data_IF_067915704639
#
_entry.id   IF_067915704639
#
_cell.length_a   1.000
_cell.length_b   1.000
_cell.length_c   1.000
_cell.angle_alpha   90.00
_cell.angle_beta   90.00
_cell.angle_gamma   90.00
#
_symmetry.space_group_name_H-M   'P 1'
#
loop_
_entity.id
_entity.type
_entity.pdbx_description
1 polymer ?
#
# COMPACT_ATOMS: atom_id res chain seq x y z
N UNK A 1 64.71 -7.66 66.99
CA UNK A 1 64.86 -9.26 67.40
C UNK A 1 66.45 -9.86 66.93
N UNK A 2 66.21 -9.67 65.41
CA UNK A 2 67.64 -10.33 64.68
C UNK A 2 68.86 -9.71 65.58
N UNK A 3 68.44 -8.21 65.54
CA UNK A 3 69.78 -7.35 66.24
C UNK A 3 69.74 -7.69 67.35
N UNK A 4 69.03 -8.46 68.64
CA UNK A 4 69.41 -8.46 69.83
C UNK A 4 69.71 -9.98 70.29
N UNK A 5 69.57 -10.98 69.47
CA UNK A 5 70.29 -12.12 69.15
C UNK A 5 71.26 -12.00 68.75
N UNK A 6 71.78 -11.46 67.88
CA UNK A 6 72.74 -10.96 67.46
C UNK A 6 74.01 -10.20 68.42
N UNK A 7 73.61 -9.64 69.28
CA UNK A 7 74.33 -9.16 69.97
C UNK A 7 74.45 -10.35 71.49
N UNK A 8 73.40 -10.73 71.95
CA UNK A 8 73.95 -12.05 72.59
C UNK A 8 74.58 -13.12 71.73
N UNK A 9 74.77 -13.22 71.01
CA UNK A 9 75.38 -14.21 69.83
C UNK A 9 77.06 -13.78 69.87
N UNK A 10 77.58 -12.27 69.89
CA UNK A 10 78.68 -11.65 70.01
C UNK A 10 79.04 -11.79 71.76
N UNK A 11 78.64 -11.33 72.43
CA UNK A 11 78.71 -11.46 73.88
C UNK A 11 79.23 -12.67 74.57
N UNK A 12 78.82 -13.68 74.22
CA UNK A 12 79.01 -15.57 74.59
C UNK A 12 79.99 -15.90 73.52
N UNK A 13 79.85 -15.52 72.29
CA UNK A 13 80.98 -16.13 71.48
C UNK A 13 82.42 -15.21 70.65
N UNK A 14 82.28 -14.09 71.14
CA UNK A 14 82.97 -13.10 70.56
C UNK A 14 83.83 -12.55 71.89
N UNK A 15 83.44 -11.98 73.29
CA UNK A 15 83.88 -11.42 74.34
C UNK A 15 83.94 -12.00 75.59
N UNK A 16 83.23 -13.17 75.44
CA UNK A 16 83.58 -14.70 76.68
C UNK A 16 85.22 -15.01 76.92
N UNK A 17 86.07 -14.22 78.62
CA UNK A 17 87.00 -14.89 78.41
C UNK A 17 87.29 -16.51 78.60
N UNK A 18 88.05 -16.99 77.50
CA UNK A 18 88.30 -18.84 77.38
C UNK A 18 88.86 -19.09 78.68
N UNK A 19 88.35 -20.41 79.43
CA UNK A 19 89.24 -20.52 80.85
C UNK A 19 90.13 -21.90 79.95
N UNK A 20 91.28 -21.98 80.23
CA UNK A 20 92.32 -22.81 79.65
C UNK A 20 91.62 -24.18 80.28
N UNK A 21 91.91 -25.25 79.59
CA UNK A 21 91.89 -26.59 80.23
C UNK A 21 90.30 -27.20 80.47
N UNK A 22 89.38 -26.25 80.23
CA UNK A 22 87.77 -26.60 80.26
C UNK A 22 87.02 -26.44 79.53
N UNK A 23 86.73 -25.90 78.60
CA UNK A 23 86.17 -25.51 77.52
C UNK A 23 85.27 -24.63 77.48
N UNK A 24 85.52 -24.16 78.63
CA UNK A 24 83.97 -23.34 79.26
C UNK A 24 84.67 -21.21 78.48
N UNK A 25 83.56 -20.42 79.00
CA UNK A 25 83.82 -19.19 78.82
C UNK A 25 83.08 -18.46 79.99
N UNK A 26 83.64 -17.56 80.46
CA UNK A 26 83.40 -16.58 81.37
C UNK A 26 82.82 -15.37 80.90
N UNK A 27 81.58 -15.32 81.14
CA UNK A 27 80.53 -14.22 80.43
C UNK A 27 79.87 -13.53 81.90
N UNK A 28 79.79 -11.98 81.66
CA UNK A 28 79.72 -11.55 82.57
C UNK A 28 78.38 -11.61 82.43
N UNK A 29 77.93 -12.41 83.82
CA UNK A 29 76.58 -12.55 84.58
C UNK A 29 75.76 -11.74 84.29
N UNK A 30 76.00 -10.75 84.62
CA UNK A 30 74.43 -9.05 84.78
C UNK A 30 74.47 -8.88 83.31
N UNK A 31 75.55 -8.38 82.58
CA UNK A 31 75.57 -7.92 81.25
C UNK A 31 74.63 -9.33 80.32
N UNK A 32 75.15 -10.42 80.42
CA UNK A 32 74.03 -11.93 79.74
C UNK A 32 72.58 -11.71 80.14
N UNK A 33 72.37 -11.37 81.13
CA UNK A 33 70.80 -11.44 82.18
C UNK A 33 70.37 -10.00 81.87
N UNK A 34 71.11 -9.14 81.40
CA UNK A 34 70.45 -7.78 80.54
C UNK A 34 70.19 -8.14 79.31
N UNK A 35 70.98 -8.84 78.80
CA UNK A 35 70.97 -8.70 77.24
C UNK A 35 69.54 -9.70 76.78
N UNK A 36 69.31 -10.73 77.61
CA UNK A 36 68.57 -12.22 77.52
C UNK A 36 67.16 -11.55 78.02
N UNK A 37 66.98 -10.47 79.37
CA UNK A 37 65.67 -9.95 79.18
C UNK A 37 65.49 -9.19 78.14
N UNK A 38 66.48 -8.55 77.60
CA UNK A 38 65.95 -7.42 75.90
C UNK A 38 65.22 -8.37 75.57
N UNK A 39 65.82 -9.49 75.52
CA UNK A 39 65.02 -10.32 73.80
C UNK A 39 63.81 -10.92 74.41
N UNK A 40 64.16 -11.27 75.93
CA UNK A 40 62.68 -11.78 76.23
C UNK A 40 61.70 -10.76 76.27
N UNK A 41 61.80 -9.32 76.77
CA UNK A 41 61.05 -8.21 76.04
C UNK A 41 60.97 -7.68 74.87
N UNK A 42 61.28 -8.15 74.01
CA UNK A 42 61.26 -8.01 72.08
C UNK A 42 60.58 -9.12 72.03
N UNK A 43 60.44 -10.50 71.78
CA UNK A 43 59.80 -11.56 71.30
C UNK A 43 57.75 -10.98 71.71
N UNK A 44 57.42 -10.61 72.90
CA UNK A 44 56.13 -10.83 72.46
C UNK A 44 55.70 -9.20 71.84
N UNK A 45 56.85 -8.27 71.71
CA UNK A 45 56.31 -7.56 70.86
C UNK A 45 56.20 -7.54 69.10
N UNK A 46 57.22 -8.81 69.52
CA UNK A 46 57.55 -8.70 67.36
C UNK A 46 56.37 -10.29 67.17
N UNK A 47 55.66 -11.26 68.36
CA UNK A 47 54.36 -11.89 67.96
C UNK A 47 53.19 -10.80 67.71
N UNK A 48 53.36 -9.82 68.91
CA UNK A 48 52.26 -8.76 68.23
C UNK A 48 52.20 -8.37 67.38
N UNK A 49 53.26 -8.20 66.62
CA UNK A 49 53.30 -7.56 65.29
C UNK A 49 52.83 -8.26 64.19
N UNK A 50 53.58 -9.34 64.54
CA UNK A 50 53.13 -10.31 63.33
C UNK A 50 51.72 -10.92 63.09
N UNK A 51 51.22 -11.06 64.53
CA UNK A 51 49.57 -11.08 64.92
C UNK A 51 48.84 -9.91 63.75
N UNK A 52 49.13 -8.86 64.24
CA UNK A 52 48.78 -7.55 63.64
C UNK A 52 48.50 -7.65 61.93
N UNK A 53 49.92 -8.35 61.51
CA UNK A 53 50.10 -8.35 59.76
C UNK A 53 49.51 -9.62 59.46
N UNK A 54 49.15 -10.68 60.17
CA UNK A 54 48.24 -11.78 59.41
C UNK A 54 46.84 -11.58 59.51
N UNK A 55 46.04 -10.32 60.76
CA UNK A 55 45.06 -9.83 60.81
C UNK A 55 44.60 -8.79 59.57
N UNK A 56 45.70 -8.06 59.42
CA UNK A 56 45.59 -7.37 58.40
C UNK A 56 45.67 -8.23 57.01
N UNK A 57 46.15 -9.08 56.72
CA UNK A 57 46.37 -10.12 55.81
C UNK A 57 45.25 -10.96 55.39
N UNK A 58 43.98 -11.12 56.33
CA UNK A 58 43.11 -11.80 56.22
C UNK A 58 41.82 -10.83 55.88
N UNK A 59 42.11 -9.87 56.77
CA UNK A 59 41.02 -8.55 56.36
C UNK A 59 41.25 -8.27 54.64
N UNK A 60 42.39 -7.80 54.29
CA UNK A 60 42.68 -7.71 52.70
C UNK A 60 42.09 -8.82 51.96
N UNK A 61 42.26 -9.82 52.30
CA UNK A 61 41.67 -10.93 51.33
C UNK A 61 40.26 -11.33 51.49
N UNK A 62 39.70 -11.31 52.88
CA UNK A 62 38.05 -11.40 53.09
C UNK A 62 37.49 -10.05 52.11
N UNK A 63 38.18 -8.63 52.25
CA UNK A 63 37.75 -7.69 51.08
C UNK A 63 37.92 -8.09 49.79
N UNK A 64 38.78 -8.13 49.20
CA UNK A 64 39.40 -8.52 48.11
C UNK A 64 38.51 -10.06 47.12
N UNK A 65 38.16 -10.71 48.39
CA UNK A 65 37.34 -12.14 47.80
C UNK A 65 35.54 -11.25 47.79
N UNK A 66 34.85 -10.65 48.57
CA UNK A 66 33.68 -9.52 48.68
C UNK A 66 33.67 -8.80 47.90
N UNK A 67 34.66 -8.02 47.35
CA UNK A 67 34.89 -7.39 46.03
C UNK A 67 34.77 -8.01 44.90
N UNK A 68 35.16 -9.19 44.85
CA UNK A 68 35.65 -10.22 43.15
C UNK A 68 33.91 -10.46 43.10
N UNK A 69 33.22 -10.90 44.63
CA UNK A 69 31.97 -11.54 44.71
C UNK A 69 31.13 -10.60 44.01
N UNK A 70 31.10 -9.35 44.68
CA UNK A 70 30.32 -7.93 44.05
C UNK A 70 30.55 -7.65 42.37
N UNK A 71 31.51 -7.91 42.41
CA UNK A 71 31.95 -7.52 40.48
C UNK A 71 31.56 -9.31 39.77
N UNK A 72 31.63 -10.01 40.33
CA UNK A 72 30.77 -11.43 39.18
C UNK A 72 29.56 -11.06 39.11
N UNK A 73 28.97 -10.80 40.47
CA UNK A 73 27.22 -10.95 40.60
C UNK A 73 26.59 -9.68 39.53
N UNK A 74 27.47 -8.53 39.71
CA UNK A 74 27.36 -7.35 38.86
C UNK A 74 27.31 -7.36 37.06
N UNK A 75 28.38 -8.35 36.82
CA UNK A 75 28.77 -9.12 35.58
C UNK A 75 27.61 -9.49 35.18
N UNK A 76 27.11 -10.80 35.94
CA UNK A 76 26.33 -11.86 36.05
C UNK A 76 24.68 -10.82 35.25
N UNK A 77 24.59 -10.35 36.32
CA UNK A 77 23.58 -9.70 36.27
C UNK A 77 22.98 -8.45 34.64
N UNK A 78 24.05 -7.66 34.59
CA UNK A 78 24.22 -6.86 33.04
C UNK A 78 24.40 -7.77 32.19
N UNK A 79 24.83 -9.13 32.15
CA UNK A 79 24.90 -9.94 31.27
C UNK A 79 23.45 -10.89 30.95
N UNK A 80 22.70 -10.74 31.80
CA UNK A 80 21.40 -11.33 31.70
C UNK A 80 20.74 -10.34 30.97
N UNK A 81 20.32 -9.43 31.76
CA UNK A 81 19.86 -8.27 31.09
C UNK A 81 19.62 -7.77 29.64
N UNK A 82 21.17 -8.11 29.43
CA UNK A 82 21.78 -7.96 27.49
C UNK A 82 20.70 -8.62 26.97
N UNK A 83 21.20 -10.61 27.53
CA UNK A 83 20.52 -11.18 26.51
C UNK A 83 19.04 -11.31 27.13
N UNK A 84 18.39 -10.65 27.90
CA UNK A 84 17.32 -10.36 27.79
C UNK A 84 16.77 -9.05 26.41
N UNK A 85 17.15 -8.19 26.45
CA UNK A 85 17.34 -7.14 25.40
C UNK A 85 17.03 -7.90 23.92
N UNK A 86 18.72 -8.27 24.10
CA UNK A 86 18.94 -9.08 22.72
C UNK A 86 17.92 -10.30 21.86
N UNK A 87 16.97 -10.51 23.32
CA UNK A 87 16.22 -11.81 22.57
C UNK A 87 14.97 -11.12 22.53
N UNK A 88 14.27 -10.38 22.93
CA UNK A 88 13.69 -9.41 22.22
C UNK A 88 13.81 -8.51 21.07
N UNK A 89 14.88 -8.09 20.86
CA UNK A 89 15.19 -7.44 19.72
C UNK A 89 15.04 -8.75 18.66
N UNK A 90 15.32 -9.86 18.88
CA UNK A 90 15.49 -10.86 17.96
C UNK A 90 14.16 -11.26 17.35
N UNK A 91 13.21 -11.31 18.44
CA UNK A 91 11.89 -11.38 18.38
C UNK A 91 10.84 -10.48 17.75
N UNK A 92 11.44 -9.42 18.33
CA UNK A 92 10.50 -8.83 17.21
C UNK A 92 10.61 -8.30 15.69
N UNK A 93 12.09 -8.69 14.97
CA UNK A 93 12.87 -8.78 13.91
C UNK A 93 12.06 -10.05 13.32
N UNK A 94 11.98 -11.32 14.39
CA UNK A 94 11.34 -12.08 13.34
C UNK A 94 10.15 -11.80 12.50
N UNK A 95 9.69 -11.24 14.55
CA UNK A 95 7.92 -10.97 13.50
C UNK A 95 7.77 -9.68 12.75
N UNK A 96 8.49 -8.51 12.95
CA UNK A 96 8.88 -7.69 11.39
C UNK A 96 9.13 -8.86 10.31
N UNK A 97 9.54 -9.58 10.16
CA UNK A 97 9.84 -9.97 8.72
C UNK A 97 8.51 -11.30 8.44
N UNK A 98 8.22 -11.84 9.44
CA UNK A 98 6.58 -12.67 8.93
C UNK A 98 5.89 -11.76 8.27
N UNK A 99 5.43 -10.25 9.07
CA UNK A 99 4.37 -9.60 8.87
C UNK A 99 4.89 -8.73 7.19
N UNK A 100 6.07 -8.33 7.21
CA UNK A 100 6.62 -8.28 5.72
C UNK A 100 6.40 -8.80 4.33
N UNK A 101 6.44 -10.72 5.30
CA UNK A 101 6.49 -11.78 3.72
C UNK A 101 4.85 -11.67 3.58
N UNK A 102 4.24 -12.06 4.77
CA UNK A 102 2.44 -11.86 4.97
C UNK A 102 2.32 -10.54 3.62
N UNK A 103 2.25 -9.46 4.15
CA UNK A 103 1.93 -8.12 3.29
C UNK A 103 2.34 -8.33 2.01
N UNK A 104 3.59 -8.62 1.62
CA UNK A 104 4.05 -8.79 0.60
C UNK A 104 3.58 -10.15 -0.27
N UNK A 105 3.09 -11.07 0.21
CA UNK A 105 2.37 -12.44 -0.68
C UNK A 105 0.86 -11.75 -0.91
N UNK A 106 0.04 -10.81 0.32
CA UNK A 106 -0.97 -10.65 -0.18
C UNK A 106 -1.08 -9.34 -0.96
N UNK A 107 0.02 -8.13 -0.80
CA UNK A 107 0.03 -7.57 -2.01
C UNK A 107 0.13 -8.22 -3.50
N UNK A 108 1.03 -9.21 -3.64
CA UNK A 108 0.99 -9.54 -4.67
C UNK A 108 -0.21 -10.66 -5.26
N UNK A 109 -0.82 -11.45 -4.35
CA UNK A 109 -1.95 -11.89 -4.50
C UNK A 109 -3.20 -10.65 -4.72
N UNK A 110 -3.25 -9.75 -4.22
CA UNK A 110 -4.16 -8.54 -4.38
C UNK A 110 -4.01 -7.99 -5.94
N UNK A 111 -2.79 -7.76 -6.29
CA UNK A 111 -2.45 -7.38 -7.42
C UNK A 111 -2.59 -8.19 -8.53
N UNK A 112 -2.52 -9.30 -8.45
CA UNK A 112 -2.77 -10.49 -9.33
C UNK A 112 -4.79 -10.63 -9.66
N UNK A 113 -5.14 -10.33 -8.31
CA UNK A 113 -6.39 -10.38 -8.57
C UNK A 113 -7.09 -9.57 -9.30
N UNK A 114 -6.76 -7.97 -9.25
CA UNK A 114 -7.27 -7.16 -9.22
C UNK A 114 -6.83 -6.82 -10.63
N UNK A 115 -5.37 -7.22 -11.70
CA UNK A 115 -5.25 -7.45 -13.01
C UNK A 115 -6.15 -8.63 -13.29
N UNK A 116 -6.43 -9.47 -13.07
CA UNK A 116 -7.45 -10.59 -13.88
C UNK A 116 -8.93 -9.77 -14.04
N UNK A 117 -9.62 -9.34 -13.31
CA UNK A 117 -10.89 -8.50 -12.77
C UNK A 117 -10.82 -7.48 -13.42
N UNK A 118 -9.69 -6.78 -13.81
CA UNK A 118 -9.80 -5.13 -14.64
C UNK A 118 -9.48 -5.93 -16.28
N UNK A 119 -9.07 -7.13 -16.70
CA UNK A 119 -8.85 -7.65 -17.71
C UNK A 119 -10.17 -8.45 -17.94
N UNK A 120 -11.04 -9.11 -16.97
CA UNK A 120 -12.45 -9.83 -17.23
C UNK A 120 -13.41 -8.50 -17.89
N UNK A 121 -13.25 -7.17 -16.71
CA UNK A 121 -14.13 -6.42 -16.93
C UNK A 121 -13.64 -5.85 -18.07
N UNK A 122 -12.73 -5.46 -18.98
CA UNK A 122 -12.65 -4.89 -20.20
C UNK A 122 -12.67 -5.74 -21.09
N UNK A 123 -12.98 -6.95 -21.47
CA UNK A 123 -13.28 -8.13 -22.14
C UNK A 123 -14.72 -7.60 -21.72
N UNK A 124 -15.54 -7.87 -21.08
CA UNK A 124 -16.53 -7.66 -21.05
C UNK A 124 -17.28 -6.42 -21.42
N UNK A 125 -16.77 -5.01 -21.27
CA UNK A 125 -17.14 -3.73 -21.53
C UNK A 125 -17.09 -3.63 -23.04
N UNK A 126 -15.65 -4.46 -23.51
CA UNK A 126 -15.78 -4.31 -24.95
C UNK A 126 -16.82 -5.48 -25.97
N UNK A 127 -17.05 -6.33 -25.67
CA UNK A 127 -18.04 -7.46 -26.06
C UNK A 127 -19.77 -6.77 -25.82
N UNK A 128 -20.18 -6.02 -24.97
CA UNK A 128 -21.04 -5.28 -25.11
C UNK A 128 -21.13 -4.35 -25.85
N UNK A 129 -20.01 -3.06 -25.69
CA UNK A 129 -20.00 -2.58 -26.91
C UNK A 129 -20.12 -2.62 -28.32
N UNK A 130 -19.44 -3.61 -28.73
CA UNK A 130 -19.56 -4.34 -29.87
C UNK A 130 -21.37 -5.43 -30.26
N UNK A 131 -21.73 -5.54 -29.14
CA UNK A 131 -23.09 -5.82 -29.39
C UNK A 131 -23.93 -4.57 -30.01
N UNK A 132 -23.61 -3.94 -28.93
CA UNK A 132 -24.64 -2.65 -29.02
C UNK A 132 -24.16 -1.85 -30.22
N UNK A 133 -23.25 -1.82 -30.49
CA UNK A 133 -23.02 -1.36 -32.07
C UNK A 133 -23.21 -1.85 -32.65
N UNK A 134 -23.55 -3.26 -33.24
CA UNK A 134 -24.18 -4.48 -34.29
C UNK A 134 -25.41 -3.92 -33.98
N UNK A 135 -26.17 -3.83 -32.61
CA UNK A 135 -27.99 -3.59 -32.58
C UNK A 135 -28.44 -2.45 -32.53
N UNK A 136 -27.04 -0.84 -33.08
CA UNK A 136 -27.72 0.23 -33.57
C UNK A 136 -27.55 0.18 -34.73
N UNK A 137 -26.36 -0.86 -35.81
CA UNK A 137 -25.99 -0.52 -36.99
C UNK A 137 -27.34 -1.22 -37.52
N UNK A 138 -28.00 -2.48 -37.31
CA UNK A 138 -29.33 -3.27 -37.17
C UNK A 138 -30.27 -2.12 -37.59
N UNK A 139 -31.12 -1.51 -36.28
CA UNK A 139 -31.65 -0.90 -36.03
C UNK A 139 -31.81 0.28 -37.42
N UNK A 140 -30.56 1.16 -37.72
CA UNK A 140 -30.51 2.12 -38.62
C UNK A 140 -30.76 1.71 -40.11
N UNK A 141 -30.19 0.34 -40.53
CA UNK A 141 -30.36 -0.17 -41.35
C UNK A 141 -31.82 -0.77 -41.56
N UNK A 142 -32.33 -0.79 -40.71
CA UNK A 142 -34.03 -1.40 -40.34
C UNK A 142 -34.71 0.09 -40.68
N UNK A 143 -34.85 0.84 -39.84
CA UNK A 143 -35.54 2.11 -39.90
C UNK A 143 -35.28 2.95 -41.38
N UNK A 144 -33.87 3.08 -42.08
CA UNK A 144 -33.90 3.55 -43.57
C UNK A 144 -34.31 2.37 -44.55
N UNK A 145 -34.59 1.44 -44.33
CA UNK A 145 -35.67 0.30 -45.06
C UNK A 145 -36.62 0.62 -44.85
N UNK A 146 -38.02 0.88 -44.06
CA UNK A 146 -38.77 1.02 -43.65
C UNK A 146 -39.02 2.73 -44.44
N UNK A 147 -38.18 3.74 -43.67
CA UNK A 147 -38.41 4.94 -44.49
C UNK A 147 -38.77 5.09 -46.02
N UNK A 148 -37.43 4.23 -46.57
CA UNK A 148 -37.59 4.50 -48.36
C UNK A 148 -38.88 3.80 -49.08
N UNK A 149 -39.31 2.52 -47.96
CA UNK A 149 -40.53 2.29 -48.73
C UNK A 149 -41.71 3.03 -48.60
N UNK A 150 -42.00 3.70 -47.32
CA UNK A 150 -42.96 4.53 -47.47
C UNK A 150 -42.80 6.11 -48.25
N UNK A 151 -41.37 6.18 -48.32
CA UNK A 151 -41.19 7.40 -49.38
C UNK A 151 -41.47 6.78 -50.75
N UNK A 152 -41.34 5.60 -51.21
CA UNK A 152 -41.58 5.21 -52.62
C UNK A 152 -43.67 4.79 -52.61
N UNK A 153 -44.10 4.77 -51.69
CA UNK A 153 -45.34 4.14 -51.80
C UNK A 153 -46.19 5.59 -51.66
N UNK A 154 -45.74 6.69 -50.58
CA UNK A 154 -45.72 7.93 -51.38
C UNK A 154 -45.98 8.24 -52.32
N UNK A 155 -44.84 8.47 -53.01
CA UNK A 155 -44.59 8.81 -54.10
C UNK A 155 -45.48 8.05 -55.43
N UNK A 156 -45.61 6.83 -55.38
CA UNK A 156 -46.84 5.76 -56.16
C UNK A 156 -47.78 6.55 -55.76
N UNK A 157 -48.37 7.07 -54.53
CA UNK A 157 -50.07 7.61 -54.51
C UNK A 157 -49.95 8.77 -54.91
N UNK A 158 -49.47 9.48 -54.77
CA UNK A 158 -49.45 10.90 -54.96
C UNK A 158 -49.16 11.04 -56.92
N UNK A 159 -48.71 10.15 -57.46
CA UNK A 159 -48.49 9.95 -59.06
C UNK A 159 -49.96 9.75 -59.45
N UNK A 160 -50.49 8.78 -58.84
CA UNK A 160 -52.00 8.06 -59.03
C UNK A 160 -52.62 9.13 -58.91
N UNK A 161 -52.79 9.48 -57.84
CA UNK A 161 -53.76 11.19 -57.82
C UNK A 161 -53.36 11.92 -58.71
N UNK A 162 -52.16 12.35 -58.81
CA UNK A 162 -52.20 13.41 -60.17
C UNK A 162 -52.67 13.01 -61.46
N UNK A 163 -52.67 11.30 -61.60
CA UNK A 163 -53.26 10.97 -63.18
C UNK A 163 -54.55 11.21 -62.97
N UNK A 164 -54.97 10.54 -62.09
CA UNK A 164 -56.52 10.60 -61.91
C UNK A 164 -57.26 12.37 -62.15
N UNK A 165 -56.14 13.09 -61.05
CA UNK A 165 -56.52 14.77 -61.45
C UNK A 165 -56.83 15.04 -62.58
N UNK A 166 -55.55 14.27 -63.48
CA UNK A 166 -55.28 15.07 -65.19
C UNK A 166 -56.60 14.30 -65.90
N UNK A 167 -56.73 13.24 -65.88
CA UNK A 167 -58.22 12.54 -66.22
C UNK A 167 -59.45 13.05 -65.32
N UNK A 168 -59.55 13.41 -64.70
CA UNK A 168 -60.92 13.88 -64.06
C UNK A 168 -61.08 15.49 -64.79
N UNK A 169 -59.99 16.03 -64.89
CA UNK A 169 -59.87 17.28 -65.86
C UNK A 169 -60.37 17.55 -67.30
N UNK A 170 -59.72 16.60 -68.08
CA UNK A 170 -59.64 16.04 -69.55
C UNK A 170 -61.50 15.73 -69.59
N UNK A 171 -61.86 14.91 -68.67
CA UNK A 171 -63.13 14.52 -68.57
C UNK A 171 -64.37 15.94 -68.56
N UNK A 172 -63.29 16.40 -67.55
CA UNK A 172 -64.27 17.88 -67.59
C UNK A 172 -64.56 19.03 -68.45
N UNK A 173 -63.23 19.11 -68.82
CA UNK A 173 -63.17 19.76 -70.31
C UNK A 173 -64.18 19.70 -71.34
N UNK A 174 -64.22 18.00 -71.87
CA UNK A 174 -65.04 17.38 -72.59
C UNK A 174 -66.43 17.53 -72.72
N UNK A 175 -67.20 17.53 -71.13
CA UNK A 175 -68.27 17.53 -71.01
C UNK A 175 -68.69 19.35 -70.93
N UNK A 176 -67.85 20.11 -70.76
CA UNK A 176 -68.18 21.49 -71.32
C UNK A 176 -68.03 22.04 -72.17
N UNK A 177 -67.16 21.62 -73.13
CA UNK A 177 -67.33 21.70 -74.50
C UNK A 177 -67.96 21.33 -75.58
N UNK A 178 -68.63 20.06 -75.41
CA UNK A 178 -70.19 19.22 -75.87
C UNK A 178 -70.91 20.08 -74.97
N UNK A 179 -71.36 20.69 -73.88
CA UNK A 179 -71.99 21.43 -73.19
C UNK A 179 -72.38 22.82 -74.21
N UNK A 180 -71.51 23.48 -74.51
CA UNK A 180 -71.09 24.88 -75.03
C UNK A 180 -71.46 24.47 -76.64
N UNK A 181 -71.21 23.34 -77.51
CA UNK A 181 -71.40 22.57 -78.59
C UNK A 181 -72.96 22.45 -78.91
N UNK A 182 -73.38 21.99 -77.98
CA UNK A 182 -75.46 22.25 -77.94
C UNK A 182 -75.48 22.98 -77.91
N UNK A 183 -75.13 24.35 -77.02
CA UNK A 183 -75.67 25.18 -76.68
C UNK A 183 -75.70 26.23 -78.05
N UNK A 184 -74.45 26.61 -78.60
CA UNK A 184 -74.13 26.85 -79.97
C UNK A 184 -74.98 26.60 -81.17
N UNK A 185 -75.20 25.51 -80.95
CA UNK A 185 -75.96 24.35 -82.13
C UNK A 185 -77.80 24.96 -81.76
N UNK A 186 -78.12 24.83 -80.65
CA UNK A 186 -79.67 25.32 -80.84
C UNK A 186 -79.82 26.96 -80.76
N UNK A 187 -78.59 27.60 -80.25
CA UNK A 187 -79.13 29.15 -80.97
C UNK A 187 -78.95 29.74 -82.31
N UNK A 188 -78.03 29.03 -82.93
CA UNK A 188 -78.30 28.63 -84.05
C UNK A 188 -79.17 28.14 -84.96
N UNK A 189 -79.79 27.03 -84.27
CA UNK A 189 -81.60 27.12 -85.10
C UNK A 189 -82.36 27.98 -84.35
N UNK A 190 -81.98 28.17 -83.56
CA UNK A 190 -83.21 29.78 -83.27
C UNK A 190 -83.09 30.84 -84.31
N UNK A 191 -81.83 30.60 -84.71
CA UNK A 191 -81.64 32.07 -85.63
C UNK A 191 -82.15 31.51 -86.88
N UNK A 192 -81.70 30.35 -87.38
CA UNK A 192 -81.91 30.45 -88.72
C UNK A 192 -83.44 30.39 -89.03
N UNK A 193 -84.33 29.75 -87.57
CA UNK A 193 -85.63 29.35 -87.54
C UNK A 193 -86.38 30.97 -87.75
N UNK A 194 -85.75 32.14 -87.27
CA UNK A 194 -86.07 33.62 -87.01
C UNK A 194 -85.58 33.87 -88.55
N UNK A 195 -84.65 33.50 -89.45
CA UNK A 195 -84.40 34.11 -90.72
C UNK A 195 -85.17 33.94 -91.69
N UNK A 196 -85.55 32.43 -91.59
CA UNK A 196 -86.87 31.61 -92.01
C UNK A 196 -88.58 32.47 -91.95
N UNK A 197 -88.40 32.86 -90.82
CA UNK A 197 -89.58 33.82 -90.51
C UNK A 197 -89.92 35.16 -91.12
N UNK A 198 -88.49 35.29 -90.72
CA UNK A 198 -88.57 37.11 -91.98
C UNK A 198 -88.75 36.59 -93.66
N UNK A 199 -87.73 35.93 -94.21
CA UNK A 199 -88.39 35.41 -95.14
C UNK A 199 -89.88 34.85 -96.13
N UNK A 200 -90.54 34.25 -95.10
CA UNK A 200 -91.50 33.91 -95.50
C UNK A 200 -92.84 35.07 -94.43
N UNK A 201 -92.52 35.98 -93.74
CA UNK A 201 -93.48 37.51 -93.69
C UNK A 201 -92.84 38.59 -95.26
N UNK A 202 -94.38 38.13 -95.88
CA UNK A 202 -94.40 39.75 -97.11
C UNK A 202 -95.00 41.08 -96.65
N UNK A 203 -92.83 41.50 -97.17
CA UNK A 203 -93.53 43.05 -97.09
C UNK A 203 -94.53 43.13 -97.79
N UNK A 204 -95.52 43.78 -97.14
CA UNK A 204 -97.12 43.72 -97.79
C UNK A 204 -97.71 44.93 -97.34
N UNK A 205 -97.70 46.03 -97.87
CA UNK A 205 -98.81 47.39 -97.23
C UNK A 205 -99.70 47.35 -96.93
N UNK A 206 -100.59 48.14 -96.46
CA UNK A 206 -102.12 48.15 -96.04
C UNK A 206 -103.08 48.69 -97.44
N UNK A 207 -104.32 48.39 -97.92
CA UNK A 207 -104.68 48.71 -98.93
C UNK A 207 -105.60 50.19 -97.58
N UNK A 208 -106.07 50.99 -98.92
CA UNK A 208 -107.13 52.24 -98.44
C UNK A 208 -107.88 51.33 -97.66
#
# INVERSE_FOLDING_TARGET
MLRQVQRLEEMIILDGVKLPLTGRKLVDEEQLLAQLTNVERSIPETIQTAEKILLKREDIIARANQYAQEIIKSAEQRAAQIADEVRIVQQAEREAQQIRQQVQQESDIRRQQVQQETEQLRHQVQQESELLRQRTFEEIERLRRQVQQEIDQMRQSARAECEQIQVDADNYADRVLTQMEQQFSEMLRVVQNGRQHLRSTPTGRPPV
#
